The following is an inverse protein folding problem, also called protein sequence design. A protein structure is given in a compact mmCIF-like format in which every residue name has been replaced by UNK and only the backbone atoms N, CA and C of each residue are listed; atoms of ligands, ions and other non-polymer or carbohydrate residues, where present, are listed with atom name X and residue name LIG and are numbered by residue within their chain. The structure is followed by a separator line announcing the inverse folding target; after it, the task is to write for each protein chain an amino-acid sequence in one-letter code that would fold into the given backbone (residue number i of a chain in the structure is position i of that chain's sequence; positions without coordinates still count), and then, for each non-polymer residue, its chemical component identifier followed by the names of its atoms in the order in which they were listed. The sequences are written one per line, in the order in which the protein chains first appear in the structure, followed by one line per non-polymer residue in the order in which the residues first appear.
data_IF_435082239620
#
_entry.id   IF_435082239620
#
_cell.length_a   1.000
_cell.length_b   1.000
_cell.length_c   1.000
_cell.angle_alpha   90.00
_cell.angle_beta   90.00
_cell.angle_gamma   90.00
#
_symmetry.space_group_name_H-M   'P 1'
#
loop_
_entity.id
_entity.type
_entity.pdbx_description
1 polymer ?
#
# COMPACT_ATOMS: atom_id res chain seq x y z
N UNK A 1 7.07 15.54 -25.95
CA UNK A 1 7.27 14.46 -25.08
C UNK A 1 6.08 14.32 -24.25
N UNK A 2 5.26 13.15 -24.08
CA UNK A 2 4.23 13.16 -23.24
C UNK A 2 5.19 12.05 -21.83
N UNK A 3 5.05 12.79 -20.56
CA UNK A 3 5.62 12.72 -19.98
C UNK A 3 5.46 11.04 -19.51
N UNK A 4 6.76 10.29 -19.25
CA UNK A 4 6.68 9.16 -19.16
C UNK A 4 6.02 8.87 -17.59
N UNK A 5 4.72 8.56 -17.82
CA UNK A 5 3.80 8.18 -16.59
C UNK A 5 4.10 7.07 -15.72
N UNK A 6 4.60 7.43 -14.63
CA UNK A 6 5.15 6.73 -13.97
C UNK A 6 4.45 5.90 -13.34
N UNK A 7 4.32 4.21 -13.88
CA UNK A 7 3.89 3.42 -13.26
C UNK A 7 3.53 3.58 -11.30
N UNK A 8 2.00 3.98 -10.70
CA UNK A 8 1.80 4.46 -9.42
C UNK A 8 2.38 3.44 -8.53
N UNK A 9 3.09 3.61 -7.69
CA UNK A 9 3.88 2.81 -6.61
C UNK A 9 2.40 2.77 -5.83
N UNK A 10 2.56 0.88 -5.23
CA UNK A 10 2.17 0.93 -3.88
C UNK A 10 3.20 0.01 -3.28
N UNK A 11 3.15 -0.18 -1.36
CA UNK A 11 3.50 -0.49 -0.46
C UNK A 11 3.14 -1.68 0.05
N UNK A 12 3.25 -2.46 0.80
CA UNK A 12 2.94 -3.11 1.71
C UNK A 12 2.74 -3.07 3.25
N UNK A 13 1.89 -2.06 3.88
CA UNK A 13 1.89 -2.35 5.20
C UNK A 13 0.30 -2.64 6.10
N UNK A 14 1.35 -2.98 7.55
CA UNK A 14 0.04 -3.55 8.54
C UNK A 14 -0.31 -2.61 9.30
N UNK A 15 -1.51 -2.33 9.45
CA UNK A 15 -2.65 -1.67 10.22
C UNK A 15 -4.04 -2.63 9.89
N UNK A 16 -4.76 -1.98 11.00
CA UNK A 16 -6.23 -2.76 11.56
C UNK A 16 -5.80 -4.42 11.77
N UNK A 17 -6.47 -5.37 11.30
CA UNK A 17 -6.32 -6.79 11.46
C UNK A 17 -5.64 -7.02 10.21
N UNK A 18 -4.95 -7.17 9.38
CA UNK A 18 -4.90 -7.58 7.68
C UNK A 18 -3.07 -6.55 7.55
N UNK A 19 -2.52 -7.15 6.58
CA UNK A 19 -1.93 -6.40 5.79
C UNK A 19 -2.16 -5.67 4.77
N UNK A 20 -2.42 -4.50 4.06
CA UNK A 20 -2.99 -3.98 3.15
C UNK A 20 -1.63 -3.61 2.30
N UNK A 21 -2.33 -2.83 1.14
CA UNK A 21 -1.12 -1.98 -0.02
C UNK A 21 -1.58 -1.01 -0.36
N UNK A 22 -1.52 0.42 0.27
CA UNK A 22 -1.54 1.73 0.25
C UNK A 22 -0.63 2.41 -0.82
N UNK A 23 -1.09 3.61 -1.70
CA UNK A 23 -0.36 4.14 -2.94
C UNK A 23 0.70 4.92 -1.90
N UNK A 24 1.85 5.03 -2.80
CA UNK A 24 3.13 5.84 -2.12
C UNK A 24 2.75 7.25 -2.47
N UNK A 25 2.89 7.97 -1.36
CA UNK A 25 3.17 9.61 -1.24
C UNK A 25 1.20 9.75 -1.29
N UNK A 26 0.73 8.83 -0.95
CA UNK A 26 -0.72 9.30 -0.64
C UNK A 26 -0.74 10.11 1.11
N UNK A 27 -1.62 11.06 1.17
CA UNK A 27 -1.11 11.72 1.94
C UNK A 27 -2.32 11.53 2.99
N UNK A 28 -3.25 10.24 2.82
CA UNK A 28 -3.78 9.59 3.99
C UNK A 28 -3.89 7.72 3.95
N UNK A 29 -3.35 7.63 4.94
CA UNK A 29 -2.78 5.92 4.95
C UNK A 29 -4.88 4.95 4.68
N UNK A 30 -4.38 5.09 2.96
CA UNK A 30 -5.74 3.82 2.32
C UNK A 30 -5.35 3.22 2.02
N UNK A 31 -5.66 1.85 2.23
CA UNK A 31 -5.23 0.50 1.24
C UNK A 31 -5.94 0.61 -0.08
N UNK A 32 -5.66 0.19 -0.70
CA UNK A 32 -6.37 -0.21 -2.11
C UNK A 32 -7.87 -0.69 -2.16
N UNK A 33 -8.29 -1.48 -0.86
CA UNK A 33 -9.50 -1.75 -0.64
C UNK A 33 -10.54 -0.61 -0.09
N UNK A 34 -9.75 0.37 0.34
CA UNK A 34 -10.88 1.30 0.85
C UNK A 34 -10.45 1.75 1.74
N UNK A 35 -10.24 0.82 2.83
CA UNK A 35 -9.59 0.95 4.36
C UNK A 35 -8.61 1.63 4.47
N UNK A 36 -9.48 2.98 5.49
CA UNK A 36 -8.31 4.27 5.94
C UNK A 36 -7.79 3.52 7.47
N UNK A 37 -6.65 3.92 7.78
CA UNK A 37 -6.04 4.19 8.73
C UNK A 37 -5.31 5.57 9.56
N UNK A 38 -5.24 5.83 10.90
CA UNK A 38 -4.45 6.35 11.49
C UNK A 38 -3.15 6.52 10.87
N UNK A 39 -2.53 7.42 10.01
CA UNK A 39 -0.96 7.14 9.60
C UNK A 39 0.34 6.68 10.89
N UNK A 40 -0.41 7.03 12.39
CA UNK A 40 0.32 6.84 13.59
C UNK A 40 0.34 4.81 13.60
N UNK A 41 -0.68 4.47 12.90
CA UNK A 41 -1.03 3.29 13.29
C UNK A 41 -0.70 2.29 12.13
N UNK A 42 0.12 2.99 11.03
CA UNK A 42 0.91 1.98 9.88
C UNK A 42 2.21 1.90 10.37
N UNK A 43 2.37 0.67 9.97
CA UNK A 43 3.77 -0.39 10.04
C UNK A 43 3.62 -0.42 9.08
N UNK A 44 5.09 -1.30 8.99
CA UNK A 44 5.54 -2.13 8.21
C UNK A 44 5.05 -3.20 8.14
N UNK A 45 4.87 -4.01 6.72
CA UNK A 45 4.05 -5.57 6.76
C UNK A 45 4.75 -6.73 7.85
N UNK A 46 3.61 -6.82 8.66
CA UNK A 46 4.05 -8.09 9.39
C UNK A 46 3.46 -9.27 9.77
N UNK A 47 3.23 -10.02 10.57
CA UNK A 47 2.79 -11.55 10.31
C UNK A 47 0.69 -11.67 10.46
N UNK A 48 0.17 -10.53 10.20
CA UNK A 48 -1.09 -10.52 9.77
C UNK A 48 -1.70 -10.43 8.77
N UNK A 49 -2.61 -11.81 8.22
CA UNK A 49 -3.19 -12.24 6.94
C UNK A 49 -3.19 -10.76 5.99
N UNK A 50 -2.73 -11.26 4.51
CA UNK A 50 -3.31 -10.14 3.92
C UNK A 50 -4.55 -9.91 2.95
N UNK A 51 -4.80 -9.02 3.44
CA UNK A 51 -6.06 -7.81 2.96
C UNK A 51 -6.34 -8.81 1.35
N UNK A 52 -7.36 -9.59 0.98
CA UNK A 52 -7.66 -10.07 -0.16
C UNK A 52 -7.95 -8.85 -1.80
N UNK A 53 -8.59 -8.01 -1.16
CA UNK A 53 -8.99 -7.31 -1.95
C UNK A 53 -7.40 -6.40 -2.63
N UNK A 54 -6.75 -5.99 -1.23
CA UNK A 54 -5.40 -5.59 -1.88
C UNK A 54 -4.39 -6.76 -2.34
N UNK A 55 -4.64 -8.05 -1.96
CA UNK A 55 -3.69 -8.73 -2.61
C UNK A 55 -4.18 -9.28 -4.67
N UNK A 56 -5.36 -9.16 -4.83
CA UNK A 56 -5.93 -9.00 -6.12
C UNK A 56 -5.07 -7.57 -6.78
N UNK A 57 -5.56 -6.56 -6.11
CA UNK A 57 -4.95 -5.20 -6.81
C UNK A 57 -3.60 -5.09 -6.81
N UNK A 58 -2.42 -5.71 -6.09
CA UNK A 58 -1.43 -6.21 -6.48
C UNK A 58 -0.80 -6.78 -7.60
N UNK A 59 -1.66 -7.71 -7.72
CA UNK A 59 -1.73 -8.51 -8.76
C UNK A 59 -1.75 -8.41 -10.38
N UNK A 60 -2.37 -7.03 -10.06
CA UNK A 60 -3.33 -6.47 -11.49
C UNK A 60 -2.06 -5.83 -12.22
N UNK A 61 -0.94 -5.66 -11.46
CA UNK A 61 -0.31 -4.94 -12.26
C UNK A 61 -0.24 -3.30 -12.24
N UNK A 62 -1.72 -2.54 -11.66
CA UNK A 62 -1.95 -1.33 -11.72
C UNK A 62 -0.75 -0.68 -10.80
N UNK A 63 -0.50 -1.00 -10.06
CA UNK A 63 0.58 -0.47 -9.22
C UNK A 63 1.83 -1.76 -9.44
N UNK A 64 2.96 -0.78 -8.96
CA UNK A 64 4.26 -1.22 -8.95
C UNK A 64 4.52 -1.25 -7.02
N UNK A 65 4.76 -2.33 -6.92
CA UNK A 65 4.65 -2.76 -5.21
C UNK A 65 6.39 -3.05 -4.93
N UNK A 66 6.13 -2.03 -4.10
CA UNK A 66 7.68 -1.43 -3.12
C UNK A 66 7.70 -1.73 -1.71
N UNK A 67 9.13 -1.73 -1.40
CA UNK A 67 9.46 -1.73 0.46
C UNK A 67 8.89 -0.55 0.88
N UNK A 68 7.97 -0.66 1.84
CA UNK A 68 7.43 0.07 2.92
C UNK A 68 8.77 1.07 3.57
N UNK A 69 8.73 2.21 2.87
CA UNK A 69 9.36 3.24 3.60
C UNK A 69 9.80 3.32 5.19
N UNK A 70 11.14 2.97 5.14
CA UNK A 70 11.36 3.30 6.28
C UNK A 70 11.61 4.87 6.49
N UNK A 71 11.39 5.14 7.63
CA UNK A 71 11.43 6.02 8.54
C UNK A 71 12.83 5.78 9.59
N UNK A 72 13.77 5.69 8.96
CA UNK A 72 15.25 6.15 9.76
C UNK A 72 15.76 7.53 9.92
#
# INVERSE_FOLDING_TARGET
MPAESEEPEGCWAAFGYQNHVIPVGAVQAVGLCGVMADPADVGPRDGRPTCSVCSVEARSGDHRIVPFPSNE
#
